data_IF_644055401502
#
_entry.id   IF_644055401502
#
_cell.length_a   1.000
_cell.length_b   1.000
_cell.length_c   1.000
_cell.angle_alpha   90.00
_cell.angle_beta   90.00
_cell.angle_gamma   90.00
#
_symmetry.space_group_name_H-M   'P 1'
#
loop_
_entity.id
_entity.type
_entity.pdbx_description
1 polymer ?
#
# COMPACT_ATOMS: atom_id res chain seq x y z
N UNK A 1 -85.81 -18.03 -26.82
CA UNK A 1 -85.84 -15.99 -26.52
C UNK A 1 -86.10 -16.27 -24.83
N UNK A 2 -85.15 -16.32 -24.34
CA UNK A 2 -85.62 -16.38 -23.14
C UNK A 2 -84.27 -15.55 -22.28
N UNK A 3 -83.95 -14.58 -21.84
CA UNK A 3 -83.19 -13.77 -21.49
C UNK A 3 -82.67 -13.97 -19.78
N UNK A 4 -81.40 -15.06 -19.14
CA UNK A 4 -81.03 -14.80 -18.05
C UNK A 4 -80.68 -13.56 -17.61
N UNK A 5 -81.37 -12.77 -16.63
CA UNK A 5 -80.59 -12.11 -15.51
C UNK A 5 -79.69 -12.60 -14.52
N UNK A 6 -78.58 -12.28 -14.50
CA UNK A 6 -77.76 -12.87 -13.59
C UNK A 6 -77.85 -11.98 -12.22
N UNK A 7 -78.61 -12.06 -10.97
CA UNK A 7 -78.32 -10.99 -9.84
C UNK A 7 -76.99 -11.04 -8.97
N UNK A 8 -76.30 -10.19 -9.05
CA UNK A 8 -75.21 -9.81 -8.27
C UNK A 8 -75.39 -9.65 -7.22
N UNK A 9 -74.68 -10.24 -6.25
CA UNK A 9 -75.31 -10.22 -4.65
C UNK A 9 -74.34 -9.17 -4.02
N UNK A 10 -74.82 -8.44 -2.91
CA UNK A 10 -73.73 -7.30 -2.21
C UNK A 10 -72.55 -7.64 -1.84
N UNK A 11 -72.09 -8.74 -2.08
CA UNK A 11 -70.61 -9.02 -1.49
C UNK A 11 -69.42 -8.66 -2.14
N UNK A 12 -69.66 -7.98 -3.34
CA UNK A 12 -68.50 -7.81 -4.71
C UNK A 12 -68.21 -6.10 -4.53
N UNK A 13 -68.87 -5.47 -3.42
CA UNK A 13 -68.07 -4.48 -3.63
C UNK A 13 -66.89 -3.89 -1.97
N UNK A 14 -66.92 -4.84 -1.12
CA UNK A 14 -66.76 -5.23 0.20
C UNK A 14 -65.49 -5.54 0.14
N UNK A 15 -65.28 -6.75 -1.22
CA UNK A 15 -64.13 -7.33 -1.34
C UNK A 15 -62.83 -7.13 -2.23
N UNK A 16 -63.80 -6.01 -3.21
CA UNK A 16 -62.77 -4.81 -4.03
C UNK A 16 -62.37 -3.71 -2.94
N UNK A 17 -62.78 -3.32 -1.95
CA UNK A 17 -62.20 -2.42 -1.62
C UNK A 17 -61.52 -2.44 -0.82
N UNK A 18 -61.36 -3.99 0.07
CA UNK A 18 -60.36 -4.32 0.91
C UNK A 18 -58.96 -4.72 0.15
N UNK A 19 -58.79 -5.36 -0.94
CA UNK A 19 -57.82 -5.33 -1.90
C UNK A 19 -57.10 -4.00 -2.02
N UNK A 20 -57.70 -3.13 -2.37
CA UNK A 20 -57.71 -2.10 -2.78
C UNK A 20 -56.48 -1.12 -1.79
N UNK A 21 -57.12 -1.12 -0.36
CA UNK A 21 -56.70 -0.59 0.56
C UNK A 21 -55.74 -1.31 0.86
N UNK A 22 -55.61 -2.52 1.07
CA UNK A 22 -54.08 -3.57 0.80
C UNK A 22 -52.74 -3.37 -0.10
N UNK A 23 -53.05 -3.11 -1.18
CA UNK A 23 -52.40 -2.32 -2.16
C UNK A 23 -51.99 -0.92 -1.89
N UNK A 24 -52.99 -0.06 -1.69
CA UNK A 24 -52.62 0.81 -0.66
C UNK A 24 -51.53 1.06 -0.20
N UNK A 25 -51.65 0.14 0.56
CA UNK A 25 -50.92 -0.01 2.05
C UNK A 25 -49.53 -0.58 1.66
N UNK A 26 -49.43 -1.37 0.69
CA UNK A 26 -48.09 -2.37 0.07
C UNK A 26 -47.39 -0.96 -0.09
N UNK A 27 -48.19 -0.20 -1.48
CA UNK A 27 -47.08 0.66 -2.34
C UNK A 27 -46.83 2.09 -1.08
N UNK A 28 -47.44 1.99 -0.04
CA UNK A 28 -46.73 3.26 0.80
C UNK A 28 -45.74 2.98 1.86
N UNK A 29 -45.60 1.59 1.36
CA UNK A 29 -44.35 0.86 2.60
C UNK A 29 -43.09 0.84 1.74
N UNK A 30 -43.04 1.24 0.92
CA UNK A 30 -42.30 0.97 -0.42
C UNK A 30 -41.69 2.38 -0.76
N UNK A 31 -42.57 3.41 -0.51
CA UNK A 31 -42.06 4.78 -0.42
C UNK A 31 -41.54 5.43 0.54
N UNK A 32 -41.23 4.65 2.02
CA UNK A 32 -40.30 5.34 3.05
C UNK A 32 -38.95 4.93 3.22
N UNK A 33 -38.46 4.23 2.79
CA UNK A 33 -36.98 4.12 1.89
C UNK A 33 -36.29 4.55 1.59
N UNK A 34 -35.03 5.41 2.98
CA UNK A 34 -33.99 6.35 1.95
C UNK A 34 -33.29 5.76 0.76
N UNK A 35 -33.89 6.08 -0.44
CA UNK A 35 -33.02 5.89 -1.57
C UNK A 35 -31.74 6.25 -1.03
N UNK A 36 -31.45 4.80 -0.59
CA UNK A 36 -29.12 5.10 -0.40
C UNK A 36 -28.81 5.04 -1.18
N UNK A 37 -28.62 6.69 -1.98
CA UNK A 37 -27.68 7.33 -2.75
C UNK A 37 -26.73 5.97 -3.23
N UNK A 38 -26.84 5.35 -4.53
CA UNK A 38 -25.03 4.24 -4.53
C UNK A 38 -23.82 5.43 -4.50
N UNK A 39 -23.04 5.16 -3.50
CA UNK A 39 -21.42 5.84 -3.18
C UNK A 39 -21.19 5.91 -4.98
N UNK A 40 -20.99 7.17 -4.89
CA UNK A 40 -19.96 7.16 -6.62
C UNK A 40 -19.00 6.04 -6.42
N UNK A 41 -18.87 5.30 -7.02
CA UNK A 41 -17.74 4.30 -7.37
C UNK A 41 -16.77 4.87 -8.22
N UNK A 42 -15.76 4.80 -7.62
CA UNK A 42 -14.12 5.73 -8.54
C UNK A 42 -14.02 4.02 -9.08
N UNK A 43 -12.55 4.43 -9.90
CA UNK A 43 -11.57 3.98 -10.73
C UNK A 43 -10.42 4.15 -10.51
N UNK A 44 -9.52 3.44 -11.53
CA UNK A 44 -8.26 3.46 -11.21
C UNK A 44 -8.01 3.06 -12.67
N UNK A 45 -7.21 3.56 -13.29
CA UNK A 45 -6.40 3.11 -14.54
C UNK A 45 -4.84 3.46 -14.54
N UNK A 46 -4.25 2.28 -14.14
CA UNK A 46 -2.73 1.72 -14.16
C UNK A 46 -2.59 2.20 -15.70
N UNK A 47 -1.73 3.24 -16.08
CA UNK A 47 -1.11 2.96 -17.48
C UNK A 47 0.44 2.60 -17.75
N UNK A 48 1.39 2.80 -18.61
CA UNK A 48 2.74 2.78 -18.93
C UNK A 48 3.50 1.14 -18.50
N UNK A 49 2.13 0.17 -18.30
CA UNK A 49 2.54 -1.07 -18.25
C UNK A 49 3.18 -2.14 -19.05
N UNK A 50 4.22 -2.36 -18.99
CA UNK A 50 5.17 -2.79 -19.89
C UNK A 50 5.43 -4.21 -20.09
N UNK A 51 4.60 -5.20 -19.11
CA UNK A 51 4.09 -5.98 -19.77
C UNK A 51 3.38 -6.68 -19.57
N UNK A 52 2.25 -7.12 -20.02
CA UNK A 52 0.84 -7.86 -20.42
C UNK A 52 0.58 -8.82 -19.42
N UNK A 53 -0.42 -9.15 -19.04
CA UNK A 53 -0.66 -10.28 -18.04
C UNK A 53 -0.14 -10.18 -16.68
N UNK A 54 0.18 -9.14 -16.54
CA UNK A 54 0.66 -8.90 -14.85
C UNK A 54 -0.15 -8.47 -14.17
N UNK A 55 -0.80 -9.00 -12.69
CA UNK A 55 -1.78 -8.81 -11.94
C UNK A 55 -1.20 -7.26 -11.02
N UNK A 56 -2.48 -6.05 -11.20
CA UNK A 56 -2.11 -4.90 -10.59
C UNK A 56 -3.45 -5.04 -9.66
N UNK A 57 -2.44 -5.14 -8.16
CA UNK A 57 -3.65 -4.81 -7.11
C UNK A 57 -3.72 -3.30 -6.06
N UNK A 58 -5.07 -2.48 -6.09
CA UNK A 58 -4.96 -2.06 -5.55
C UNK A 58 -5.64 -1.95 -4.00
N UNK A 59 -5.06 -1.97 -2.73
CA UNK A 59 -5.40 -1.82 -1.59
C UNK A 59 -5.99 -0.50 -0.89
N UNK A 60 -7.48 -0.56 -0.48
CA UNK A 60 -7.94 0.72 0.07
C UNK A 60 -7.23 0.76 1.92
N UNK A 61 -6.08 1.79 1.97
CA UNK A 61 -5.29 1.58 3.16
C UNK A 61 -5.98 2.75 4.10
N UNK A 62 -7.35 3.49 3.29
CA UNK A 62 -7.45 4.69 4.35
C UNK A 62 -8.90 4.35 3.38
N UNK A 63 -10.28 4.83 4.72
CA UNK A 63 -11.37 5.11 4.09
C UNK A 63 -11.65 6.47 3.75
N UNK A 64 -12.29 7.10 2.54
CA UNK A 64 -12.40 8.69 2.84
C UNK A 64 -14.06 9.01 2.88
N UNK A 65 -13.89 10.42 3.76
CA UNK A 65 -15.39 10.62 4.47
C UNK A 65 -15.91 11.01 2.85
N UNK A 66 -17.43 11.32 3.43
CA UNK A 66 -18.58 11.65 2.47
C UNK A 66 -18.30 12.76 1.50
N UNK A 67 -17.49 13.45 2.12
CA UNK A 67 -17.31 14.94 1.73
C UNK A 67 -15.90 15.13 0.90
N UNK A 68 -15.54 13.91 0.50
CA UNK A 68 -13.72 13.57 0.15
C UNK A 68 -12.81 14.79 0.61
N UNK A 69 -12.83 14.98 1.84
CA UNK A 69 -12.21 16.38 2.65
C UNK A 69 -10.99 15.53 3.47
N UNK A 70 -11.11 14.59 3.66
CA UNK A 70 -10.50 13.69 5.00
C UNK A 70 -10.93 12.32 4.57
N UNK A 71 -9.70 11.58 5.07
CA UNK A 71 -9.58 9.86 5.43
C UNK A 71 -9.57 9.31 6.87
N UNK A 72 -9.24 7.96 7.23
CA UNK A 72 -8.74 7.65 8.21
C UNK A 72 -8.33 5.96 7.55
N UNK A 73 -7.52 5.96 8.33
CA UNK A 73 -6.90 4.26 7.92
C UNK A 73 -8.18 3.39 8.38
N UNK A 74 -7.75 2.15 7.54
CA UNK A 74 -8.88 1.21 7.91
C UNK A 74 -8.02 0.32 8.98
N UNK A 75 -9.36 -0.58 9.67
CA UNK A 75 -9.10 -1.16 11.18
C UNK A 75 -7.69 -2.10 10.72
N UNK A 76 -7.60 -2.46 9.69
CA UNK A 76 -6.11 -3.45 9.88
C UNK A 76 -4.94 -2.81 10.04
N UNK A 77 -4.93 -1.75 9.91
CA UNK A 77 -3.67 -0.65 10.12
C UNK A 77 -3.79 0.14 11.15
N UNK A 78 -4.36 -0.32 12.63
CA UNK A 78 -4.78 0.19 13.84
C UNK A 78 -3.51 0.30 14.67
N UNK A 79 -2.74 0.17 14.55
CA UNK A 79 -1.24 -0.33 14.92
C UNK A 79 -0.38 0.88 14.07
N UNK A 80 -0.52 1.36 12.86
CA UNK A 80 0.15 1.79 12.01
C UNK A 80 1.10 3.18 12.70
N UNK A 81 0.38 3.82 13.13
CA UNK A 81 1.01 5.20 13.53
C UNK A 81 2.13 4.99 14.47
N UNK A 82 1.65 4.02 15.82
CA UNK A 82 2.54 3.96 16.70
C UNK A 82 3.71 2.91 16.52
N UNK A 83 3.78 1.83 14.98
CA UNK A 83 4.21 1.30 14.86
C UNK A 83 5.50 1.89 13.91
N UNK A 84 4.99 2.86 13.29
CA UNK A 84 5.60 3.46 12.00
C UNK A 84 5.82 5.21 12.07
N UNK A 85 5.29 5.62 12.58
CA UNK A 85 5.07 6.90 12.57
C UNK A 85 3.98 7.76 11.51
N UNK A 86 3.67 6.72 10.46
CA UNK A 86 2.60 7.02 9.75
C UNK A 86 1.67 7.82 10.16
N UNK A 87 0.98 8.70 9.98
CA UNK A 87 -0.25 9.31 10.09
C UNK A 87 -0.57 9.61 9.00
N UNK A 88 -1.95 8.63 8.34
CA UNK A 88 -2.46 8.49 6.82
C UNK A 88 -3.28 9.67 6.88
N UNK A 89 -3.86 10.19 8.08
CA UNK A 89 -4.47 11.46 8.09
C UNK A 89 -4.09 12.80 7.33
N UNK A 90 -2.51 12.94 7.87
CA UNK A 90 -1.86 13.89 7.37
C UNK A 90 -1.12 14.39 6.07
N UNK A 91 -1.17 12.96 5.58
CA UNK A 91 -1.07 13.24 3.71
C UNK A 91 -2.00 14.15 2.84
N UNK A 92 -1.84 14.68 1.93
CA UNK A 92 -2.26 15.68 1.52
C UNK A 92 -1.40 16.16 0.45
N UNK A 93 -1.41 17.59 -0.38
CA UNK A 93 -1.06 18.36 -1.13
C UNK A 93 0.35 18.26 -1.37
N UNK A 94 0.72 18.70 0.30
CA UNK A 94 1.85 19.44 0.96
C UNK A 94 2.90 18.32 0.81
N UNK A 95 2.07 17.28 0.79
CA UNK A 95 3.26 15.49 1.14
C UNK A 95 4.03 15.43 0.10
N UNK A 96 5.27 15.46 0.52
CA UNK A 96 6.79 15.50 -0.68
C UNK A 96 6.68 13.89 -1.44
N UNK A 97 7.13 13.87 -2.76
CA UNK A 97 7.22 12.29 -3.34
C UNK A 97 7.78 11.41 -2.78
N UNK A 98 8.76 11.93 -1.95
CA UNK A 98 9.86 11.06 -1.09
C UNK A 98 9.05 10.27 0.31
N UNK A 99 8.20 10.91 0.40
CA UNK A 99 7.51 10.77 1.72
C UNK A 99 6.62 10.09 1.41
N UNK A 100 5.43 10.01 0.43
CA UNK A 100 4.67 9.14 0.06
C UNK A 100 5.64 7.78 -0.73
N UNK A 101 6.48 8.07 -1.03
CA UNK A 101 7.04 6.89 -1.53
C UNK A 101 8.01 5.79 -0.24
N UNK A 102 8.03 6.34 0.92
CA UNK A 102 8.37 5.89 1.70
C UNK A 102 7.22 5.03 2.94
N UNK A 103 5.57 5.97 2.66
CA UNK A 103 4.77 5.72 3.01
C UNK A 103 4.38 3.93 2.26
N UNK A 104 4.30 4.38 1.45
CA UNK A 104 3.86 3.15 0.30
C UNK A 104 4.99 1.95 0.51
N UNK A 105 6.14 1.69 0.54
CA UNK A 105 7.17 0.84 0.28
C UNK A 105 6.83 0.26 1.93
N UNK A 106 6.20 1.48 2.67
CA UNK A 106 5.95 0.88 4.22
C UNK A 106 4.96 -0.04 4.32
N UNK A 107 3.98 0.19 3.89
CA UNK A 107 2.65 -0.52 3.73
C UNK A 107 2.60 -1.36 3.05
N UNK A 108 3.29 -2.02 1.65
CA UNK A 108 3.18 -2.93 1.03
C UNK A 108 3.82 -4.25 2.31
N UNK A 109 4.52 -4.11 3.31
CA UNK A 109 4.51 -4.96 3.96
C UNK A 109 3.72 -5.36 5.75
N UNK A 110 2.49 -4.46 4.94
CA UNK A 110 0.97 -4.62 5.92
C UNK A 110 0.04 -5.37 5.56
N UNK A 111 0.00 -5.13 3.72
CA UNK A 111 -0.88 -5.68 3.08
C UNK A 111 -0.32 -7.10 2.93
N UNK A 112 0.76 -7.99 2.91
CA UNK A 112 1.61 -8.87 2.85
C UNK A 112 1.33 -9.58 3.62
N UNK A 113 1.35 -9.01 4.59
CA UNK A 113 1.00 -9.56 6.43
C UNK A 113 -0.07 -10.12 6.31
N UNK A 114 -0.92 -9.23 5.86
CA UNK A 114 -2.68 -9.67 6.12
C UNK A 114 -3.31 -9.19 4.83
N UNK A 115 -3.33 -9.67 3.63
CA UNK A 115 -4.10 -9.34 2.28
C UNK A 115 -5.20 -8.76 2.56
N UNK A 116 -6.13 -9.83 3.48
CA UNK A 116 -7.38 -9.82 3.29
C UNK A 116 -8.10 -8.85 4.48
N UNK A 117 -7.21 -8.19 5.28
CA UNK A 117 -7.47 -7.48 6.08
C UNK A 117 -8.16 -5.88 5.00
N UNK A 118 -7.45 -5.96 3.82
CA UNK A 118 -8.11 -4.54 2.90
C UNK A 118 -9.21 -4.82 2.04
N UNK A 119 -9.92 -3.95 1.84
CA UNK A 119 -10.85 -3.78 0.87
C UNK A 119 -9.86 -3.61 -0.48
N UNK A 120 -9.84 -4.57 -1.44
CA UNK A 120 -9.25 -4.53 -2.25
C UNK A 120 -9.90 -5.09 -4.35
N UNK A 121 -8.67 -4.36 -4.76
CA UNK A 121 -9.28 -4.84 -6.33
C UNK A 121 -8.42 -5.48 -6.93
N UNK A 122 -8.59 -6.38 -8.00
CA UNK A 122 -7.35 -6.49 -8.74
C UNK A 122 -7.72 -6.45 -10.29
N UNK A 123 -7.28 -6.27 -11.34
CA UNK A 123 -6.90 -6.17 -12.48
C UNK A 123 -5.73 -6.71 -13.68
N UNK A 124 -5.51 -7.67 -14.75
CA UNK A 124 -5.25 -7.98 -15.47
C UNK A 124 -4.23 -6.73 -16.23
N UNK A 125 -3.21 -6.67 -16.92
CA UNK A 125 -2.58 -6.06 -17.85
C UNK A 125 -3.00 -6.36 -18.93
N UNK A 126 -3.67 -5.33 -20.22
CA UNK A 126 -3.34 -5.92 -21.39
C UNK A 126 -3.56 -4.22 -22.16
N UNK A 127 -2.93 -4.48 -23.29
CA UNK A 127 -2.37 -3.14 -23.83
C UNK A 127 -1.49 -1.95 -23.54
N UNK A 128 -0.58 -2.30 -22.27
CA UNK A 128 -0.26 -2.05 -21.73
C UNK A 128 -0.98 -0.80 -20.39
N UNK A 129 -2.40 -1.20 -20.05
CA UNK A 129 -3.36 -0.64 -19.09
C UNK A 129 -3.92 -2.10 -18.31
N UNK A 130 -4.31 -1.19 -16.55
CA UNK A 130 -4.78 -2.16 -16.05
C UNK A 130 -6.09 -0.96 -15.64
N UNK A 131 -7.37 -1.88 -15.21
CA UNK A 131 -8.29 -0.74 -14.97
C UNK A 131 -9.20 -1.01 -13.86
N UNK A 132 -8.76 -0.94 -13.00
CA UNK A 132 -9.41 -1.17 -11.29
C UNK A 132 -10.68 -0.43 -11.25
N UNK A 133 -11.94 -0.71 -11.02
CA UNK A 133 -12.90 -0.57 -10.97
C UNK A 133 -14.15 -0.64 -9.80
N UNK A 134 -15.20 0.27 -9.91
CA UNK A 134 -16.22 -0.06 -8.58
C UNK A 134 -15.50 0.08 -7.15
N UNK A 135 -14.37 0.80 -7.00
CA UNK A 135 -13.98 1.36 -5.81
C UNK A 135 -14.56 1.86 -5.11
N UNK A 136 -14.87 1.87 -3.74
CA UNK A 136 -15.39 2.79 -2.65
C UNK A 136 -14.21 3.66 -2.76
N UNK A 137 -14.71 5.00 -2.15
CA UNK A 137 -13.70 6.34 -2.04
C UNK A 137 -12.99 5.78 -0.89
N UNK A 138 -11.54 6.20 -1.09
CA UNK A 138 -10.46 6.33 -0.25
C UNK A 138 -8.80 6.18 -0.51
N UNK A 139 -8.06 6.17 0.00
CA UNK A 139 -6.39 6.12 -0.49
C UNK A 139 -6.10 4.85 -0.92
N UNK A 140 -5.19 4.58 -1.84
CA UNK A 140 -5.47 3.02 -2.10
C UNK A 140 -3.74 3.11 -2.44
N UNK A 141 -3.23 1.63 -1.62
CA UNK A 141 -2.10 1.24 -2.31
C UNK A 141 -1.76 0.75 -3.68
N UNK A 142 -1.55 1.17 -4.54
CA UNK A 142 -1.16 0.04 -5.83
C UNK A 142 -0.03 -0.27 -6.14
N UNK A 143 0.20 -1.90 -6.13
CA UNK A 143 0.82 -2.48 -6.59
C UNK A 143 1.17 -3.31 -7.81
N UNK A 144 2.06 -3.55 -8.42
CA UNK A 144 1.96 -4.46 -9.75
C UNK A 144 3.20 -5.70 -9.37
N UNK A 145 3.18 -6.72 -9.78
CA UNK A 145 3.93 -8.09 -10.00
C UNK A 145 5.12 -7.43 -10.72
N UNK A 146 6.02 -7.68 -10.10
CA UNK A 146 7.33 -7.84 -10.42
C UNK A 146 7.71 -8.45 -11.67
N UNK A 147 8.47 -8.56 -13.03
CA UNK A 147 8.46 -9.75 -13.88
C UNK A 147 9.60 -9.32 -14.76
N UNK A 148 10.50 -11.34 -14.69
CA UNK A 148 11.50 -10.70 -16.02
C UNK A 148 10.79 -11.68 -17.15
N UNK A 149 11.12 -10.85 -18.64
CA UNK A 149 10.21 -10.74 -19.70
C UNK A 149 11.40 -10.85 -20.69
N UNK A 150 11.46 -11.63 -21.07
CA UNK A 150 12.73 -11.21 -22.74
C UNK A 150 14.02 -11.04 -22.07
N UNK A 151 14.80 -11.56 -20.90
CA UNK A 151 15.73 -11.23 -20.59
C UNK A 151 15.99 -10.22 -19.65
N UNK A 152 14.64 -9.20 -19.35
CA UNK A 152 14.97 -8.00 -19.10
C UNK A 152 13.79 -7.86 -17.72
N UNK A 153 14.20 -7.39 -16.57
CA UNK A 153 13.31 -7.07 -15.28
C UNK A 153 13.04 -5.91 -15.19
N UNK A 154 11.70 -5.83 -14.94
CA UNK A 154 10.65 -4.81 -14.40
C UNK A 154 10.59 -5.05 -13.02
N UNK A 155 11.43 -4.08 -12.22
CA UNK A 155 10.96 -3.70 -10.71
C UNK A 155 9.94 -2.84 -10.62
N UNK A 156 8.54 -2.85 -9.76
CA UNK A 156 7.26 -1.81 -9.68
C UNK A 156 7.62 -1.34 -8.56
N UNK A 157 7.33 0.01 -8.40
CA UNK A 157 7.41 1.24 -7.37
C UNK A 157 5.96 1.14 -6.61
N UNK A 158 5.49 0.76 -5.50
CA UNK A 158 4.27 0.78 -5.20
C UNK A 158 3.83 2.28 -5.03
N UNK A 159 2.65 2.84 -5.40
CA UNK A 159 2.03 4.31 -5.05
C UNK A 159 1.12 4.07 -4.53
N UNK A 160 0.84 5.47 -3.54
CA UNK A 160 -0.37 5.57 -3.15
C UNK A 160 -1.69 6.21 -4.08
N UNK A 161 -2.19 6.29 -4.16
CA UNK A 161 -3.73 6.73 -5.18
C UNK A 161 -4.89 7.39 -4.43
N UNK A 162 -5.41 8.32 -4.12
CA UNK A 162 -6.66 8.95 -3.75
C UNK A 162 -7.56 8.65 -5.08
N UNK A 163 -8.59 7.89 -4.57
CA UNK A 163 -9.91 7.83 -5.33
C UNK A 163 -11.09 8.23 -4.81
N UNK A 164 -11.85 8.87 -5.36
CA UNK A 164 -11.58 9.76 -6.21
C UNK A 164 -10.34 10.69 -5.88
N UNK A 165 -9.73 11.62 -6.48
CA UNK A 165 -8.82 12.77 -6.62
C UNK A 165 -9.10 13.87 -6.78
N UNK A 166 -8.55 15.01 -6.36
CA UNK A 166 -8.53 16.69 -6.59
C UNK A 166 -7.73 16.47 -7.79
N UNK A 167 -8.40 17.50 -8.82
CA UNK A 167 -7.90 17.74 -10.13
C UNK A 167 -6.92 19.17 -10.29
N UNK A 168 -7.61 19.93 -9.07
CA UNK A 168 -7.31 21.47 -8.92
C UNK A 168 -8.74 21.72 -9.32
N UNK A 169 -9.91 21.73 -9.35
CA UNK A 169 -10.87 22.05 -9.37
C UNK A 169 -12.89 21.31 -8.92
N UNK A 170 -12.40 19.89 -9.10
CA UNK A 170 -13.56 18.96 -9.15
C UNK A 170 -12.65 17.35 -8.96
N UNK A 171 -13.19 17.11 -8.12
CA UNK A 171 -13.23 15.58 -7.74
C UNK A 171 -13.33 14.72 -9.12
N UNK A 172 -12.15 14.07 -9.59
CA UNK A 172 -12.50 12.95 -10.69
C UNK A 172 -12.04 11.89 -9.87
N UNK A 173 -13.24 11.03 -10.23
CA UNK A 173 -13.59 10.02 -9.71
C UNK A 173 -12.79 8.73 -10.53
N UNK A 174 -12.43 9.18 -11.98
CA UNK A 174 -11.74 8.11 -12.86
C UNK A 174 -10.09 8.54 -12.74
N UNK A 175 -9.39 8.27 -12.02
CA UNK A 175 -7.79 8.36 -11.96
C UNK A 175 -7.03 7.52 -12.91
N UNK A 176 -6.16 8.33 -13.37
CA UNK A 176 -5.14 7.99 -14.28
C UNK A 176 -4.01 7.89 -13.87
N UNK A 177 -3.24 6.97 -13.71
CA UNK A 177 -1.97 6.99 -12.92
C UNK A 177 -0.88 6.17 -13.64
N UNK A 178 0.58 6.44 -13.92
CA UNK A 178 1.44 6.21 -14.38
C UNK A 178 2.03 5.29 -13.46
N UNK A 179 2.16 3.61 -14.05
CA UNK A 179 3.35 2.90 -13.52
C UNK A 179 4.84 3.45 -13.39
N UNK A 180 5.04 3.25 -12.38
CA UNK A 180 7.08 3.50 -12.26
C UNK A 180 7.53 2.13 -11.98
N UNK A 181 8.68 2.14 -12.56
CA UNK A 181 9.82 0.67 -12.88
C UNK A 181 11.24 1.10 -12.43
N UNK A 182 11.63 0.26 -12.17
CA UNK A 182 13.53 -0.09 -12.96
C UNK A 182 13.31 -1.05 -13.81
N UNK A 183 13.70 -0.95 -15.00
CA UNK A 183 14.00 -2.04 -16.03
C UNK A 183 15.34 -2.07 -16.14
N UNK A 184 16.05 -3.00 -16.40
CA UNK A 184 17.22 -3.36 -16.66
C UNK A 184 17.30 -4.72 -17.26
N UNK A 185 18.02 -5.37 -17.41
CA UNK A 185 18.92 -6.73 -18.28
C UNK A 185 19.31 -7.63 -16.81
N UNK A 186 18.16 -8.41 -16.16
CA UNK A 186 19.09 -9.60 -15.11
C UNK A 186 18.71 -10.76 -15.44
N UNK A 187 19.97 -11.35 -15.03
CA UNK A 187 20.15 -12.81 -14.76
C UNK A 187 20.05 -13.46 -13.41
N UNK A 188 20.76 -12.83 -12.34
CA UNK A 188 20.81 -13.20 -11.25
C UNK A 188 20.27 -12.27 -10.50
N UNK A 189 19.57 -12.55 -9.30
CA UNK A 189 18.86 -11.50 -8.14
C UNK A 189 19.72 -11.85 -7.07
N UNK A 190 20.20 -10.94 -6.53
CA UNK A 190 20.33 -10.85 -4.88
C UNK A 190 19.52 -9.80 -4.05
N UNK A 191 19.13 -10.15 -3.00
CA UNK A 191 18.45 -9.65 -2.06
C UNK A 191 18.98 -9.56 -0.90
N UNK A 192 19.25 -7.97 0.04
CA UNK A 192 19.29 -7.97 2.00
C UNK A 192 17.93 -7.14 2.37
N UNK A 193 18.27 -7.46 3.52
CA UNK A 193 17.64 -6.56 4.39
C UNK A 193 18.93 -5.76 5.38
N UNK A 194 18.71 -4.78 5.46
CA UNK A 194 19.82 -4.18 6.96
C UNK A 194 18.94 -3.04 7.51
N UNK A 195 19.31 -3.50 8.96
CA UNK A 195 19.16 -2.64 9.67
C UNK A 195 19.39 -1.23 10.08
N UNK A 196 18.68 -0.24 10.25
CA UNK A 196 19.01 0.99 10.41
C UNK A 196 19.01 1.53 11.73
N UNK A 197 19.38 2.44 12.37
CA UNK A 197 18.54 3.48 13.57
C UNK A 197 18.99 4.83 13.67
N UNK A 198 18.33 5.68 14.39
CA UNK A 198 18.04 6.94 13.90
C UNK A 198 17.93 7.58 14.90
N UNK A 199 18.19 8.77 15.60
CA UNK A 199 18.01 9.71 16.05
C UNK A 199 18.56 9.04 17.89
N UNK A 200 19.50 7.85 18.17
CA UNK A 200 19.39 7.39 19.31
C UNK A 200 21.39 8.01 19.29
N UNK A 201 21.54 7.20 20.74
CA UNK A 201 23.15 7.09 21.04
C UNK A 201 23.26 5.40 21.18
N UNK A 202 23.34 4.78 20.66
CA UNK A 202 23.02 3.18 20.60
C UNK A 202 22.93 2.38 21.81
N UNK A 203 23.22 3.30 22.93
CA UNK A 203 22.86 2.75 24.47
C UNK A 203 21.38 1.83 25.09
N UNK A 204 20.75 2.38 23.87
CA UNK A 204 19.41 2.17 24.29
C UNK A 204 18.42 1.38 23.21
N UNK A 205 19.25 0.40 22.10
CA UNK A 205 19.21 -0.21 20.90
C UNK A 205 18.86 -1.81 21.77
N UNK A 206 17.61 -2.48 21.60
CA UNK A 206 17.30 -3.84 21.78
C UNK A 206 18.42 -4.69 21.01
N UNK A 207 18.59 -6.17 21.83
CA UNK A 207 19.74 -6.55 21.49
C UNK A 207 19.56 -7.41 19.81
N UNK A 208 18.69 -7.29 19.05
CA UNK A 208 18.11 -7.87 18.12
C UNK A 208 16.07 -7.51 17.45
N UNK A 209 16.39 -7.72 16.52
CA UNK A 209 14.89 -6.78 16.14
C UNK A 209 14.17 -8.52 14.97
N UNK A 210 13.25 -8.92 15.17
CA UNK A 210 12.74 -9.19 14.25
C UNK A 210 11.94 -9.16 12.73
N UNK A 211 12.67 -9.52 11.42
CA UNK A 211 11.90 -8.85 10.45
C UNK A 211 11.74 -10.37 9.48
N UNK A 212 9.99 -9.95 9.03
CA UNK A 212 9.17 -11.04 8.29
C UNK A 212 9.65 -10.32 6.93
N UNK A 213 10.01 -11.32 6.27
CA UNK A 213 10.10 -11.13 4.48
C UNK A 213 8.96 -11.59 4.12
N UNK A 214 8.19 -10.83 2.64
CA UNK A 214 7.35 -11.76 1.84
C UNK A 214 7.46 -11.71 0.64
N UNK A 215 7.59 -12.52 -0.37
CA UNK A 215 7.48 -12.32 -1.53
C UNK A 215 6.23 -12.69 -2.36
N UNK A 216 5.07 -11.12 -2.36
CA UNK A 216 4.36 -11.04 -2.30
C UNK A 216 3.40 -10.97 -1.26
N UNK A 217 2.37 -11.57 -1.06
CA UNK A 217 1.46 -11.62 0.00
C UNK A 217 2.29 -13.54 1.16
N UNK A 218 3.00 -13.98 0.29
CA UNK A 218 3.62 -15.12 1.29
C UNK A 218 4.31 -14.83 1.86
N UNK A 219 4.32 -15.16 3.24
CA UNK A 219 6.01 -15.24 4.47
C UNK A 219 6.85 -16.00 3.78
N UNK A 220 8.24 -15.62 3.39
CA UNK A 220 9.21 -16.41 2.84
C UNK A 220 9.52 -16.78 4.15
N UNK A 221 10.58 -15.83 5.05
CA UNK A 221 11.02 -16.23 6.00
C UNK A 221 11.12 -15.35 7.13
N UNK A 222 10.78 -15.27 8.19
CA UNK A 222 11.12 -14.67 9.35
C UNK A 222 12.04 -14.86 9.91
N UNK A 223 13.43 -13.45 10.15
CA UNK A 223 14.65 -13.69 10.67
C UNK A 223 14.87 -12.23 11.80
N UNK A 224 16.03 -12.87 12.85
CA UNK A 224 16.31 -12.02 13.20
C UNK A 224 17.71 -11.02 13.31
N UNK A 225 17.85 -9.96 13.48
CA UNK A 225 18.71 -8.93 13.06
C UNK A 225 19.23 -8.41 14.34
N UNK A 226 20.71 -8.42 14.56
CA UNK A 226 21.51 -8.05 15.82
C UNK A 226 22.87 -7.98 15.24
N UNK A 227 23.80 -7.72 16.45
CA UNK A 227 25.23 -7.27 16.34
C UNK A 227 26.02 -8.00 15.36
N UNK A 228 25.83 -9.06 15.77
CA UNK A 228 26.65 -10.41 15.50
C UNK A 228 26.22 -10.63 14.32
N UNK A 229 25.80 -10.51 13.11
CA UNK A 229 25.30 -10.50 11.77
C UNK A 229 25.28 -9.48 11.58
N UNK A 230 25.99 -8.65 11.83
CA UNK A 230 25.84 -7.23 11.17
C UNK A 230 24.40 -6.10 11.14
N UNK A 231 23.28 -6.56 11.77
CA UNK A 231 22.32 -5.93 11.41
C UNK A 231 21.80 -6.26 10.33
N UNK A 232 22.10 -7.16 9.60
CA UNK A 232 22.03 -7.80 8.19
C UNK A 232 21.47 -9.04 7.71
N UNK A 233 20.76 -9.67 6.47
CA UNK A 233 20.47 -10.85 6.15
C UNK A 233 20.06 -10.81 4.50
N UNK A 234 20.70 -12.32 3.86
CA UNK A 234 20.63 -11.64 1.95
C UNK A 234 20.03 -13.50 1.98
N UNK A 235 19.33 -12.72 0.61
CA UNK A 235 19.23 -13.94 -0.09
C UNK A 235 18.89 -13.94 -1.39
N UNK A 236 18.70 -15.24 -2.01
CA UNK A 236 19.15 -14.78 -3.63
C UNK A 236 17.45 -15.10 -4.15
N UNK A 237 17.46 -14.75 -5.30
CA UNK A 237 16.20 -15.32 -5.90
C UNK A 237 14.96 -13.92 -6.16
N UNK A 238 14.39 -14.21 -7.59
CA UNK A 238 13.42 -13.27 -7.98
C UNK A 238 12.53 -13.54 -6.80
N UNK A 239 11.82 -12.29 -7.08
CA UNK A 239 10.12 -12.49 -6.23
C UNK A 239 10.07 -10.50 -5.78
N UNK A 240 8.76 -10.94 -5.45
CA UNK A 240 8.21 -9.58 -5.08
C UNK A 240 7.96 -9.37 -3.52
N UNK A 241 9.36 -8.75 -3.47
CA UNK A 241 9.87 -8.70 -2.32
C UNK A 241 9.53 -7.71 -1.27
N UNK A 242 9.30 -7.69 -0.51
CA UNK A 242 8.68 -6.70 0.99
C UNK A 242 8.90 -7.23 2.15
N UNK A 243 9.47 -6.38 3.44
CA UNK A 243 9.14 -6.63 5.14
C UNK A 243 8.63 -5.87 5.75
N UNK A 244 7.87 -6.52 7.02
CA UNK A 244 7.69 -6.05 8.08
C UNK A 244 8.57 -6.39 9.00
N UNK A 245 8.96 -5.22 9.94
CA UNK A 245 9.61 -5.65 11.33
C UNK A 245 8.22 -5.61 12.24
N UNK A 246 8.45 -6.41 13.62
CA UNK A 246 7.76 -6.52 14.55
C UNK A 246 7.86 -5.99 15.61
N UNK A 247 6.76 -4.85 15.99
CA UNK A 247 7.19 -3.73 16.56
C UNK A 247 6.95 -4.08 18.16
N UNK A 248 6.36 -5.07 19.10
CA UNK A 248 6.09 -5.57 19.91
C UNK A 248 6.93 -5.37 21.18
N UNK A 249 7.27 -4.43 21.94
CA UNK A 249 7.76 -3.84 22.80
C UNK A 249 9.24 -3.56 22.72
N UNK A 250 8.92 -3.28 21.02
CA UNK A 250 9.90 -2.07 20.67
C UNK A 250 10.03 -0.78 21.24
N UNK A 251 9.79 -0.25 22.32
CA UNK A 251 9.49 1.06 22.60
C UNK A 251 10.81 1.69 23.25
N UNK A 252 11.02 3.11 22.56
CA UNK A 252 10.32 3.98 21.87
C UNK A 252 11.34 3.97 20.75
N UNK A 253 10.74 3.08 19.60
CA UNK A 253 10.71 3.31 18.32
C UNK A 253 9.63 3.31 17.60
N UNK A 254 10.05 3.71 16.40
CA UNK A 254 8.82 3.20 14.71
C UNK A 254 9.64 3.07 14.02
N UNK A 255 9.25 2.43 13.22
CA UNK A 255 9.86 1.54 11.74
C UNK A 255 9.34 1.88 10.64
N UNK A 256 10.56 2.41 9.54
CA UNK A 256 10.10 2.79 7.75
C UNK A 256 10.52 2.03 7.46
N UNK A 257 10.40 1.51 6.39
CA UNK A 257 10.85 0.71 4.92
C UNK A 257 11.59 2.05 3.84
N UNK A 258 12.62 1.54 3.67
CA UNK A 258 12.82 2.11 2.40
C UNK A 258 13.42 0.63 0.89
N UNK A 259 12.86 0.82 0.14
CA UNK A 259 13.63 -0.23 -0.81
C UNK A 259 14.44 0.30 -2.34
N UNK A 260 15.16 0.06 -3.08
CA UNK A 260 15.72 0.56 -4.18
C UNK A 260 16.55 -1.01 -4.60
N UNK A 261 16.58 -0.81 -6.05
CA UNK A 261 17.41 -1.69 -6.78
C UNK A 261 18.82 -1.30 -7.23
N UNK A 262 19.59 -2.05 -7.82
CA UNK A 262 20.76 -1.41 -7.96
C UNK A 262 20.97 -2.99 -9.15
N UNK A 263 21.76 -2.31 -10.74
CA UNK A 263 22.29 -3.25 -11.27
C UNK A 263 23.50 -3.05 -11.76
N UNK A 264 24.32 -4.39 -12.06
CA UNK A 264 25.27 -4.13 -13.11
C UNK A 264 25.28 -5.01 -14.32
N UNK A 265 24.10 -4.83 -14.87
CA UNK A 265 24.08 -5.65 -16.16
C UNK A 265 24.02 -6.99 -16.30
N UNK A 266 24.59 -7.51 -15.26
CA UNK A 266 23.82 -9.39 -14.96
C UNK A 266 22.75 -9.14 -13.86
N UNK A 267 23.23 -8.73 -13.12
CA UNK A 267 22.93 -9.17 -11.46
C UNK A 267 22.24 -7.65 -11.42
N UNK A 268 20.83 -8.26 -10.35
CA UNK A 268 19.49 -7.00 -9.64
C UNK A 268 20.00 -7.34 -8.80
N UNK A 269 20.40 -6.30 -7.90
CA UNK A 269 20.37 -5.91 -6.20
C UNK A 269 19.93 -5.28 -5.75
N UNK A 270 18.31 -6.37 -4.98
CA UNK A 270 17.47 -5.27 -4.13
C UNK A 270 18.09 -4.90 -2.79
N UNK A 271 18.06 -4.06 -2.24
CA UNK A 271 18.35 -3.65 -1.28
C UNK A 271 16.74 -2.90 0.05
N UNK A 272 16.78 -3.58 0.85
CA UNK A 272 15.73 -3.54 1.97
C UNK A 272 16.37 -2.94 3.13
N UNK A 273 15.88 -1.66 3.30
CA UNK A 273 16.13 -1.27 4.81
C UNK A 273 14.71 -0.71 5.53
N UNK A 274 15.23 -1.01 6.98
CA UNK A 274 14.81 -0.92 8.00
C UNK A 274 15.41 0.02 8.91
N UNK A 275 14.34 1.06 9.20
CA UNK A 275 15.04 2.42 9.59
C UNK A 275 14.12 2.12 10.77
N UNK A 276 14.83 2.13 11.82
CA UNK A 276 14.25 2.64 13.75
C UNK A 276 14.74 3.80 13.88
N UNK A 277 13.64 4.95 14.06
CA UNK A 277 13.91 6.02 14.60
C UNK A 277 13.22 6.21 16.16
N UNK A 278 14.11 6.93 17.24
CA UNK A 278 13.85 7.15 18.47
C UNK A 278 13.27 8.05 18.69
N UNK A 279 11.75 7.65 19.20
CA UNK A 279 10.89 8.81 19.67
C UNK A 279 10.44 9.09 21.34
N UNK A 280 11.91 8.58 22.20
CA UNK A 280 11.99 8.55 23.55
C UNK A 280 12.26 9.98 23.85
N UNK A 281 11.88 10.25 25.10
CA UNK A 281 12.90 11.35 25.48
C UNK A 281 14.30 11.93 25.23
N UNK A 282 14.39 12.97 25.04
CA UNK A 282 16.66 13.09 24.14
C UNK A 282 17.82 12.88 25.29
N UNK A 283 18.25 11.47 24.94
CA UNK A 283 19.09 10.75 25.59
C UNK A 283 20.04 12.17 26.69
N UNK A 284 20.42 12.02 27.50
CA UNK A 284 21.15 13.33 28.22
C UNK A 284 22.59 13.32 27.60
N UNK A 285 22.88 14.45 27.24
CA UNK A 285 24.39 14.84 26.40
C UNK A 285 23.95 15.19 24.78
N UNK A 286 23.03 15.56 24.43
CA UNK A 286 22.47 16.35 23.35
C UNK A 286 22.03 18.18 23.11
N UNK A 287 23.05 18.64 23.23
CA UNK A 287 22.82 20.28 22.59
C UNK A 287 21.80 19.19 21.89
N UNK A 288 21.02 20.91 21.50
CA UNK A 288 19.62 21.27 19.97
C UNK A 288 20.29 21.26 18.95
N UNK A 289 21.17 20.55 17.90
CA UNK A 289 21.23 20.87 16.89
C UNK A 289 20.30 21.23 15.82
N UNK A 290 20.26 22.99 16.37
CA UNK A 290 19.32 23.47 15.30
C UNK A 290 20.56 23.99 13.93
N UNK A 291 20.84 23.12 12.88
CA UNK A 291 21.57 23.14 11.73
C UNK A 291 22.23 22.30 11.31
N UNK A 292 21.30 21.66 10.67
CA UNK A 292 21.17 21.38 8.58
C UNK A 292 20.85 20.52 8.17
N UNK A 293 19.83 20.50 7.31
CA UNK A 293 19.19 20.46 6.56
C UNK A 293 19.19 19.33 5.52
N UNK A 294 20.27 18.14 5.44
CA UNK A 294 20.63 16.78 4.56
C UNK A 294 19.82 16.29 5.55
N UNK A 295 18.19 15.80 5.08
CA UNK A 295 17.84 14.58 5.03
C UNK A 295 18.90 13.56 5.05
N UNK A 296 18.86 12.49 5.60
CA UNK A 296 20.12 11.14 5.37
C UNK A 296 19.85 10.67 3.78
N UNK A 297 18.70 10.61 3.45
CA UNK A 297 18.65 10.12 2.11
C UNK A 297 18.93 10.10 1.22
N UNK A 298 19.68 11.00 0.32
CA UNK A 298 20.42 11.25 -0.63
C UNK A 298 22.39 10.34 -0.19
N UNK A 299 22.45 10.35 1.45
CA UNK A 299 23.71 9.99 1.85
C UNK A 299 24.31 8.37 1.55
N UNK A 300 23.20 8.11 1.75
CA UNK A 300 23.46 6.47 2.17
C UNK A 300 22.99 5.94 0.77
N UNK A 301 22.72 6.81 -0.58
CA UNK A 301 23.29 5.83 -1.57
C UNK A 301 24.68 5.99 -2.01
N UNK A 302 25.30 7.00 -1.57
CA UNK A 302 26.86 6.75 -1.72
C UNK A 302 27.81 6.15 -1.31
N UNK A 303 27.42 5.82 0.31
CA UNK A 303 28.16 4.67 1.55
C UNK A 303 28.23 3.59 0.59
N UNK A 304 27.72 2.56 -0.14
CA UNK A 304 27.85 1.31 -0.51
C UNK A 304 28.43 1.04 -1.67
N UNK A 305 29.06 2.48 -2.09
CA UNK A 305 29.84 2.48 -3.51
C UNK A 305 31.30 2.59 -3.00
N UNK A 306 32.05 2.47 -1.58
CA UNK A 306 33.51 3.36 -1.44
C UNK A 306 33.23 1.52 -0.78
N UNK A 307 32.44 0.96 -0.05
CA UNK A 307 33.00 0.02 0.69
C UNK A 307 32.98 -1.40 -0.54
N UNK A 308 32.20 -1.41 -1.60
CA UNK A 308 32.69 -2.11 -2.77
C UNK A 308 33.48 -1.74 -3.52
N UNK A 309 34.77 -0.81 -3.79
CA UNK A 309 35.60 -0.62 -4.33
C UNK A 309 36.56 -0.78 -3.29
N UNK A 310 36.59 -1.39 -2.02
CA UNK A 310 37.83 -1.45 -1.24
C UNK A 310 37.94 -3.24 -1.84
N UNK A 311 37.54 -3.60 -1.65
CA UNK A 311 37.15 -5.08 -1.83
C UNK A 311 37.72 -5.41 -3.11
N UNK A 312 37.51 -4.66 -4.22
CA UNK A 312 37.97 -5.31 -5.76
C UNK A 312 39.23 -4.89 -6.25
N UNK A 313 39.83 -3.41 -5.12
CA UNK A 313 41.15 -3.26 -5.03
C UNK A 313 42.08 -4.54 -4.29
N UNK A 314 42.08 -5.23 -3.64
CA UNK A 314 42.96 -6.05 -2.93
C UNK A 314 43.00 -7.56 -3.37
N UNK A 315 42.11 -7.59 -4.56
CA UNK A 315 42.52 -9.27 -5.44
C UNK A 315 43.08 -9.09 -7.17
N UNK A 316 44.11 -8.00 -6.96
CA UNK A 316 44.26 -7.57 -8.07
C UNK A 316 46.24 -7.78 -7.98
N UNK A 317 46.55 -8.23 -6.70
CA UNK A 317 47.72 -7.88 -6.34
C UNK A 317 48.37 -9.34 -5.71
N UNK A 318 48.53 -10.65 -5.82
CA UNK A 318 49.54 -11.37 -6.48
C UNK A 318 49.19 -12.81 -6.79
#
# INVERSE_FOLDING_TARGET
MFTSRRKVGPGGHVAHAVVAVLCAMAIVLTLGMPARAAAAEASIVVENCPVDGRTVTAYRVADMDSSYSSWSAVAALSGLAGETGIDLSALGEGTTAAELQSVAQTLVGYVSANPNGFGSATATVRDGKAALTKLEPGLYLVTIENVTSGGVSYVFEPHLVAAPGWDGGTFSFDRIVQAKYIKEPAKEFANHVTKVWSGDSGSVRPKSVIVDIYDGSQLYRTVELHEGNGWSFSWDGEGDWSVKERMDGMGPYTSRIASSVKTDGARMDTSITVTNSYVGPPAPGRLAQTGDGTDPLPALGLLVAAGVLVAVGVRVRR
#
